data_IF_851667321134
#
_entry.id   IF_851667321134
#
_cell.length_a   1.000
_cell.length_b   1.000
_cell.length_c   1.000
_cell.angle_alpha   90.00
_cell.angle_beta   90.00
_cell.angle_gamma   90.00
#
_symmetry.space_group_name_H-M   'P 1'
#
loop_
_entity.id
_entity.type
_entity.pdbx_description
1 polymer ?
#
# COMPACT_ATOMS: atom_id res chain seq x y z
N UNK A 1 -81.68 49.59 -1.90
CA UNK A 1 -80.33 49.66 -2.83
C UNK A 1 -79.65 48.50 -2.32
N UNK A 2 -79.71 47.50 -2.53
CA UNK A 2 -78.98 46.37 -2.29
C UNK A 2 -77.93 45.52 -2.50
N UNK A 3 -76.51 45.40 -2.81
CA UNK A 3 -75.47 45.32 -3.21
C UNK A 3 -74.82 43.59 -3.25
N UNK A 4 -74.99 43.17 -4.11
CA UNK A 4 -74.93 41.76 -4.41
C UNK A 4 -73.48 41.35 -4.34
N UNK A 5 -72.95 40.69 -3.23
CA UNK A 5 -71.14 39.85 -2.24
C UNK A 5 -71.49 38.68 -3.51
N UNK A 6 -71.00 38.74 -4.21
CA UNK A 6 -70.62 37.27 -5.29
C UNK A 6 -69.08 36.94 -4.65
N UNK A 7 -69.44 35.54 -4.35
CA UNK A 7 -68.16 35.02 -3.89
C UNK A 7 -67.82 33.78 -4.56
N UNK A 8 -66.86 34.40 -5.02
CA UNK A 8 -66.51 33.67 -6.09
C UNK A 8 -65.40 32.47 -5.51
N UNK A 9 -66.17 31.21 -5.93
CA UNK A 9 -65.39 30.10 -4.89
C UNK A 9 -64.36 29.46 -5.90
N UNK A 10 -63.10 29.14 -5.67
CA UNK A 10 -62.24 28.86 -6.33
C UNK A 10 -61.99 27.64 -5.91
N UNK A 11 -62.32 27.05 -7.56
CA UNK A 11 -62.58 25.04 -7.48
C UNK A 11 -61.00 25.09 -7.79
N UNK A 12 -60.04 24.40 -6.53
CA UNK A 12 -59.01 23.89 -6.44
C UNK A 12 -58.73 22.57 -7.77
N UNK A 13 -58.40 22.64 -8.53
CA UNK A 13 -57.83 22.07 -9.38
C UNK A 13 -57.10 20.76 -8.52
N UNK A 14 -58.01 19.59 -8.57
CA UNK A 14 -57.68 18.06 -7.57
C UNK A 14 -56.52 17.40 -8.40
N UNK A 15 -56.60 17.38 -9.83
CA UNK A 15 -55.85 16.92 -10.81
C UNK A 15 -54.58 17.73 -10.70
N UNK A 16 -54.42 18.75 -10.45
CA UNK A 16 -52.95 19.45 -10.36
C UNK A 16 -52.65 18.89 -8.78
N UNK A 17 -53.05 18.87 -8.17
CA UNK A 17 -52.53 18.58 -6.64
C UNK A 17 -52.48 16.98 -6.53
N UNK A 18 -52.70 16.15 -7.73
CA UNK A 18 -52.36 14.87 -7.39
C UNK A 18 -51.24 14.26 -8.41
N UNK A 19 -51.16 15.31 -9.43
CA UNK A 19 -49.90 15.22 -9.99
C UNK A 19 -48.84 15.94 -9.30
N UNK A 20 -48.96 17.08 -8.14
CA UNK A 20 -47.81 17.58 -7.46
C UNK A 20 -47.76 16.58 -6.88
N UNK A 21 -48.38 15.88 -6.33
CA UNK A 21 -47.80 14.97 -4.44
C UNK A 21 -47.37 13.92 -5.57
N UNK A 22 -47.19 13.31 -6.44
CA UNK A 22 -46.99 12.00 -7.07
C UNK A 22 -45.23 12.62 -7.35
N UNK A 23 -45.50 13.76 -8.06
CA UNK A 23 -44.13 13.87 -8.73
C UNK A 23 -42.91 14.26 -7.39
N UNK A 24 -43.33 14.84 -6.16
CA UNK A 24 -42.97 14.95 -5.10
C UNK A 24 -42.60 13.76 -4.34
N UNK A 25 -43.44 12.66 -4.31
CA UNK A 25 -43.51 11.13 -3.68
C UNK A 25 -42.21 10.68 -4.74
N UNK A 26 -42.13 10.80 -5.89
CA UNK A 26 -41.35 10.10 -7.08
C UNK A 26 -39.51 11.08 -6.60
N UNK A 27 -39.59 12.55 -6.69
CA UNK A 27 -38.36 12.89 -6.01
C UNK A 27 -37.79 12.80 -4.81
N UNK A 28 -38.80 12.75 -3.81
CA UNK A 28 -38.24 11.85 -2.33
C UNK A 28 -37.91 10.58 -2.48
N UNK A 29 -38.05 9.64 -3.22
CA UNK A 29 -38.00 7.81 -3.41
C UNK A 29 -36.69 7.96 -4.47
N UNK A 30 -36.44 8.87 -5.15
CA UNK A 30 -35.18 8.93 -6.13
C UNK A 30 -34.06 9.88 -5.35
N UNK A 31 -34.10 10.64 -4.61
CA UNK A 31 -33.13 11.24 -3.46
C UNK A 31 -33.07 10.56 -2.42
N UNK A 32 -33.72 9.23 -1.55
CA UNK A 32 -33.49 8.51 -0.76
C UNK A 32 -32.64 7.11 -1.22
N UNK A 33 -33.18 6.64 -2.30
CA UNK A 33 -31.92 5.97 -3.44
C UNK A 33 -30.51 6.32 -3.67
N UNK A 34 -30.36 7.87 -3.50
CA UNK A 34 -29.24 8.40 -4.02
C UNK A 34 -28.45 8.42 -2.80
N UNK A 35 -29.34 8.40 -1.88
CA UNK A 35 -28.56 8.91 -0.74
C UNK A 35 -28.41 7.80 0.28
N UNK A 36 -28.76 6.10 -0.30
CA UNK A 36 -28.55 5.04 0.05
C UNK A 36 -27.11 4.32 -0.36
N UNK A 37 -26.86 4.93 -2.04
CA UNK A 37 -25.35 5.05 -2.17
C UNK A 37 -24.13 5.59 -0.98
N UNK A 38 -24.74 5.25 0.55
CA UNK A 38 -23.38 5.33 1.29
C UNK A 38 -22.33 4.40 1.40
N UNK A 39 -21.06 5.16 0.98
CA UNK A 39 -19.37 4.52 0.65
C UNK A 39 -19.97 3.14 1.91
N UNK A 40 -19.51 2.13 0.93
CA UNK A 40 -19.32 0.98 2.13
C UNK A 40 -17.82 1.43 2.27
N UNK A 41 -17.98 2.08 3.64
CA UNK A 41 -16.50 2.32 3.81
C UNK A 41 -16.06 0.79 4.55
N UNK A 42 -15.57 0.18 3.47
CA UNK A 42 -14.79 -1.02 3.82
C UNK A 42 -14.29 -1.10 5.09
N UNK A 43 -14.60 -1.96 6.30
CA UNK A 43 -14.29 -2.27 6.93
C UNK A 43 -12.89 -2.95 7.12
N UNK A 44 -11.81 -1.67 7.96
CA UNK A 44 -10.59 -2.23 7.85
C UNK A 44 -10.56 -4.00 8.80
N UNK A 45 -9.92 -4.90 7.96
CA UNK A 45 -9.89 -6.20 8.69
C UNK A 45 -9.27 -6.47 9.47
N UNK A 46 -10.28 -7.68 10.58
CA UNK A 46 -10.16 -7.78 11.64
C UNK A 46 -8.39 -8.28 11.66
N UNK A 47 -7.82 -7.76 12.73
CA UNK A 47 -5.93 -8.85 13.36
C UNK A 47 -7.04 -9.46 14.64
N UNK A 48 -6.87 -10.76 14.37
CA UNK A 48 -6.88 -11.93 15.61
C UNK A 48 -5.72 -12.43 16.11
N UNK A 49 -5.72 -12.95 17.74
CA UNK A 49 -4.46 -13.40 18.41
C UNK A 49 -4.16 -14.68 18.19
N UNK A 50 -3.17 -14.79 18.67
CA UNK A 50 -3.55 -16.69 19.61
C UNK A 50 -2.14 -16.70 20.00
N UNK A 51 -2.29 -17.38 21.46
CA UNK A 51 -1.62 -17.45 22.45
C UNK A 51 -0.57 -18.77 22.13
N UNK A 52 -0.88 -19.73 21.37
CA UNK A 52 -0.79 -20.62 20.30
C UNK A 52 0.22 -20.57 19.22
N UNK A 53 1.19 -20.33 18.95
CA UNK A 53 1.80 -19.46 17.38
C UNK A 53 3.23 -19.84 17.07
N UNK A 54 3.89 -19.67 16.32
CA UNK A 54 4.97 -19.67 15.85
C UNK A 54 6.42 -18.95 16.29
N UNK A 55 7.07 -19.99 16.96
CA UNK A 55 8.12 -18.57 17.90
C UNK A 55 9.05 -17.76 16.86
N UNK A 56 8.99 -17.71 15.77
CA UNK A 56 9.51 -16.75 14.57
C UNK A 56 8.36 -15.60 14.55
N UNK A 57 6.96 -16.13 15.00
CA UNK A 57 5.71 -14.70 14.54
C UNK A 57 5.71 -13.89 15.71
N UNK A 58 4.11 -13.59 15.75
CA UNK A 58 3.82 -12.41 16.83
C UNK A 58 2.83 -12.60 17.40
N UNK A 59 2.13 -13.85 17.30
CA UNK A 59 0.89 -14.18 17.65
C UNK A 59 -0.20 -13.76 17.22
N UNK A 60 0.05 -12.37 15.77
CA UNK A 60 -1.01 -11.56 15.23
C UNK A 60 -1.10 -11.92 14.18
N UNK A 61 -2.38 -11.96 13.91
CA UNK A 61 -2.95 -12.67 12.14
C UNK A 61 -3.85 -11.57 11.64
N UNK A 62 -3.22 -11.81 10.24
CA UNK A 62 -4.06 -10.68 9.29
C UNK A 62 -4.23 -11.48 7.48
N UNK A 63 -5.80 -11.32 7.66
CA UNK A 63 -6.00 -11.66 6.50
C UNK A 63 -5.81 -13.30 6.38
N UNK A 64 -5.79 -14.35 7.22
CA UNK A 64 -5.18 -15.26 8.19
C UNK A 64 -3.88 -16.18 7.90
N UNK A 65 -2.92 -15.42 7.83
CA UNK A 65 -1.48 -15.48 7.67
C UNK A 65 -1.32 -14.50 9.39
N UNK A 66 0.13 -15.48 9.93
CA UNK A 66 0.58 -14.96 11.06
C UNK A 66 1.77 -13.98 10.49
N UNK A 67 1.90 -12.63 11.46
CA UNK A 67 2.79 -11.89 11.16
C UNK A 67 4.31 -11.92 11.77
N UNK A 68 5.40 -12.29 10.81
CA UNK A 68 6.13 -12.50 11.18
C UNK A 68 6.99 -11.29 12.12
N UNK A 69 8.37 -11.67 13.00
CA UNK A 69 8.65 -10.77 13.94
C UNK A 69 9.57 -10.30 12.97
N UNK A 70 9.94 -8.69 13.27
CA UNK A 70 10.69 -7.58 12.81
C UNK A 70 12.29 -7.96 12.64
N UNK A 71 12.92 -8.42 11.82
CA UNK A 71 14.44 -8.64 11.64
C UNK A 71 15.32 -7.44 12.51
N UNK A 72 15.28 -7.32 13.62
CA UNK A 72 16.69 -6.30 14.07
C UNK A 72 17.51 -5.67 13.60
N UNK A 73 18.23 -4.66 13.68
CA UNK A 73 19.38 -3.55 12.68
C UNK A 73 20.73 -5.02 13.46
N UNK A 74 20.49 -5.76 14.48
CA UNK A 74 22.08 -6.62 13.97
C UNK A 74 21.90 -7.86 12.96
N UNK A 75 21.08 -7.84 12.44
CA UNK A 75 21.15 -8.65 11.13
C UNK A 75 21.48 -7.76 10.01
N UNK A 76 21.92 -6.45 10.24
CA UNK A 76 21.94 -5.95 8.79
C UNK A 76 23.28 -6.37 8.24
N UNK A 77 24.27 -7.26 8.80
CA UNK A 77 25.53 -8.06 7.82
C UNK A 77 24.76 -8.90 6.88
N UNK A 78 23.37 -9.62 7.66
CA UNK A 78 22.65 -10.12 6.43
C UNK A 78 22.69 -9.67 5.04
N UNK A 79 21.94 -8.44 5.58
CA UNK A 79 21.71 -7.14 4.27
C UNK A 79 22.28 -7.14 3.03
N UNK A 80 23.76 -6.92 3.38
CA UNK A 80 25.07 -6.85 2.75
C UNK A 80 25.75 -8.28 2.22
N UNK A 81 25.54 -9.48 2.44
CA UNK A 81 25.87 -10.48 2.26
C UNK A 81 26.35 -10.68 0.68
N UNK A 82 27.12 -11.00 0.65
CA UNK A 82 27.92 -11.25 -0.63
C UNK A 82 27.01 -12.19 -2.18
N UNK A 83 26.72 -13.10 -1.38
CA UNK A 83 25.74 -14.34 -1.56
C UNK A 83 24.74 -14.07 -2.54
N UNK A 84 24.24 -12.62 -1.76
CA UNK A 84 22.93 -11.79 -1.95
C UNK A 84 23.07 -11.98 -3.75
N UNK A 85 23.86 -11.58 -4.04
CA UNK A 85 23.96 -10.95 -5.45
C UNK A 85 23.15 -12.86 -6.44
N UNK A 86 23.87 -13.70 -5.50
CA UNK A 86 23.45 -14.77 -6.48
C UNK A 86 22.47 -15.61 -6.21
N UNK A 87 21.59 -15.36 -5.04
CA UNK A 87 20.74 -16.29 -4.20
C UNK A 87 19.48 -15.17 -4.98
N UNK A 88 19.60 -13.84 -5.23
CA UNK A 88 18.18 -12.80 -5.00
C UNK A 88 18.42 -12.16 -6.76
N UNK A 89 19.41 -11.78 -6.88
CA UNK A 89 19.84 -11.08 -8.58
C UNK A 89 19.38 -9.56 -8.09
N UNK A 90 19.57 -8.90 -7.22
CA UNK A 90 19.07 -7.24 -7.05
C UNK A 90 19.34 -6.80 -8.56
N UNK A 91 20.09 -7.15 -9.63
CA UNK A 91 20.30 -6.88 -10.84
C UNK A 91 19.17 -7.05 -11.89
N UNK A 92 18.32 -8.11 -11.57
CA UNK A 92 17.57 -8.31 -12.49
C UNK A 92 15.68 -7.62 -11.41
N UNK A 93 16.01 -7.93 -10.12
CA UNK A 93 14.91 -6.93 -9.34
C UNK A 93 14.58 -5.69 -10.03
N UNK A 94 16.66 -4.96 -10.10
CA UNK A 94 16.28 -3.32 -10.30
C UNK A 94 16.24 -3.51 -11.96
N UNK A 95 15.72 -4.33 -12.30
CA UNK A 95 16.00 -3.87 -14.21
C UNK A 95 14.27 -4.17 -14.55
N UNK A 96 14.13 -5.03 -13.60
CA UNK A 96 12.24 -5.18 -13.48
C UNK A 96 11.31 -3.97 -13.19
N UNK A 97 12.31 -3.23 -12.48
CA UNK A 97 11.36 -1.94 -11.95
C UNK A 97 10.63 -1.04 -12.26
N UNK A 98 9.63 -0.73 -12.28
CA UNK A 98 8.68 0.30 -13.58
C UNK A 98 9.32 1.68 -13.02
N UNK A 99 10.65 1.53 -12.39
CA UNK A 99 11.41 3.05 -12.22
C UNK A 99 11.73 3.55 -13.70
N UNK A 100 11.55 5.23 -13.43
CA UNK A 100 12.23 5.68 -14.37
C UNK A 100 12.84 6.93 -13.97
N UNK A 101 13.93 7.46 -14.96
CA UNK A 101 14.38 8.56 -14.79
C UNK A 101 13.85 9.93 -14.50
N UNK A 102 13.87 10.86 -13.10
CA UNK A 102 13.30 11.82 -12.59
C UNK A 102 12.18 11.47 -11.88
N UNK A 103 11.41 10.29 -11.50
CA UNK A 103 10.75 9.76 -11.40
C UNK A 103 11.41 10.03 -9.68
N UNK A 104 10.04 9.76 -8.20
CA UNK A 104 10.22 9.94 -7.13
C UNK A 104 9.90 8.33 -6.42
N UNK A 105 11.05 7.70 -6.30
CA UNK A 105 10.51 6.35 -5.33
C UNK A 105 10.41 6.12 -3.91
N UNK A 106 9.96 5.50 -3.19
CA UNK A 106 9.94 5.01 -1.74
C UNK A 106 10.38 3.97 -1.57
N UNK A 107 11.70 3.55 -1.23
CA UNK A 107 12.00 2.13 -0.88
C UNK A 107 11.75 1.75 0.86
N UNK A 108 10.81 1.19 1.06
CA UNK A 108 10.27 0.92 2.38
C UNK A 108 10.22 -0.60 3.22
N UNK A 109 11.17 0.13 4.28
CA UNK A 109 12.14 -1.23 5.04
C UNK A 109 13.19 -1.39 4.05
N UNK A 110 14.01 -0.15 4.16
CA UNK A 110 14.94 -0.07 3.24
C UNK A 110 16.11 -0.60 4.20
N UNK A 111 16.23 -0.80 5.32
CA UNK A 111 17.28 -0.95 6.12
C UNK A 111 18.96 -0.33 5.72
N UNK A 112 20.01 -1.00 5.47
CA UNK A 112 20.79 -0.49 4.97
C UNK A 112 21.33 0.16 3.68
N UNK A 113 20.31 0.44 3.34
CA UNK A 113 19.99 0.94 1.85
C UNK A 113 20.60 0.22 0.76
N UNK A 114 20.80 -0.93 0.74
CA UNK A 114 21.12 -1.45 0.02
C UNK A 114 20.79 -1.32 -1.38
N UNK A 115 19.64 -1.31 -1.53
CA UNK A 115 18.41 -1.36 -2.92
C UNK A 115 18.08 0.25 -2.89
N UNK A 116 18.27 1.11 -1.82
CA UNK A 116 18.10 2.56 -1.84
C UNK A 116 19.14 3.07 -2.85
N UNK A 117 20.26 2.78 -2.90
CA UNK A 117 21.20 4.16 -3.21
C UNK A 117 21.44 3.75 -5.04
N UNK A 118 20.92 2.42 -5.33
CA UNK A 118 20.95 2.21 -6.87
C UNK A 118 19.80 2.26 -7.62
N UNK A 119 18.50 2.01 -7.13
CA UNK A 119 16.88 2.41 -7.12
C UNK A 119 17.62 4.64 -7.32
N UNK A 120 18.40 5.45 -6.80
CA UNK A 120 18.78 6.71 -6.46
C UNK A 120 19.51 7.16 -7.77
N UNK A 121 20.20 6.09 -8.39
CA UNK A 121 21.28 6.08 -9.72
C UNK A 121 19.84 5.58 -10.67
N UNK A 122 19.05 5.10 -10.67
CA UNK A 122 18.15 5.04 -12.06
C UNK A 122 17.10 6.49 -11.96
N UNK A 123 17.15 6.81 -10.74
CA UNK A 123 15.90 8.18 -11.09
C UNK A 123 16.49 9.11 -12.02
N UNK A 124 18.05 9.02 -11.16
CA UNK A 124 18.89 10.27 -11.52
C UNK A 124 19.22 11.33 -11.01
N UNK A 125 19.57 12.45 -10.96
CA UNK A 125 19.39 13.99 -10.37
C UNK A 125 17.96 14.47 -10.58
N UNK A 126 17.02 14.65 -10.99
CA UNK A 126 15.59 14.91 -11.24
C UNK A 126 15.59 14.16 -10.53
N UNK A 127 15.29 13.10 -10.29
CA UNK A 127 14.73 11.91 -9.35
C UNK A 127 14.67 12.08 -7.80
N UNK A 128 14.30 11.46 -6.89
CA UNK A 128 14.50 11.34 -5.81
C UNK A 128 13.84 9.59 -4.70
N UNK A 129 14.95 9.61 -3.80
CA UNK A 129 14.69 7.79 -3.40
C UNK A 129 14.12 8.45 -1.86
N UNK A 130 13.21 8.27 -1.29
CA UNK A 130 12.59 8.27 0.17
C UNK A 130 12.93 6.87 0.53
N UNK A 131 13.77 6.69 1.51
CA UNK A 131 14.41 5.83 2.12
C UNK A 131 14.11 5.54 3.89
N UNK A 132 13.01 4.94 3.68
CA UNK A 132 11.94 4.53 4.86
C UNK A 132 12.33 3.29 5.77
N UNK A 133 12.60 3.26 6.89
CA UNK A 133 12.76 2.43 8.17
C UNK A 133 12.21 2.89 9.39
N UNK A 134 11.52 1.88 9.77
CA UNK A 134 11.21 1.84 11.57
C UNK A 134 12.46 2.19 12.42
N UNK A 135 13.74 1.30 12.06
CA UNK A 135 14.81 1.63 13.01
C UNK A 135 15.88 2.79 12.60
N UNK A 136 16.14 4.05 13.64
CA UNK A 136 16.97 4.50 13.41
C UNK A 136 18.29 4.02 13.10
N UNK A 137 19.15 3.22 14.12
CA UNK A 137 20.07 2.08 13.37
C UNK A 137 20.45 1.40 11.93
N UNK A 138 19.18 1.46 11.06
CA UNK A 138 19.30 1.18 9.90
C UNK A 138 19.35 2.51 9.17
N UNK A 139 18.84 3.68 9.53
CA UNK A 139 18.80 4.80 8.90
C UNK A 139 20.27 4.89 8.97
N UNK A 140 21.13 4.98 10.40
CA UNK A 140 22.38 5.48 10.18
C UNK A 140 23.17 4.41 8.94
N UNK A 141 23.14 3.44 9.09
CA UNK A 141 23.99 2.30 8.13
C UNK A 141 23.64 3.27 6.82
N UNK A 142 21.97 3.25 6.79
CA UNK A 142 21.87 4.02 5.44
C UNK A 142 22.76 4.65 4.73
N UNK A 143 22.86 5.98 5.98
CA UNK A 143 23.44 7.13 5.61
C UNK A 143 24.78 7.06 5.28
N UNK A 144 25.37 6.31 5.91
CA UNK A 144 27.04 5.73 5.44
C UNK A 144 27.19 5.14 4.28
N UNK A 145 26.19 3.92 3.82
CA UNK A 145 26.17 3.37 2.70
C UNK A 145 26.23 4.66 1.26
N UNK A 146 25.20 5.50 0.93
CA UNK A 146 24.50 6.68 0.73
C UNK A 146 26.21 7.21 0.52
N UNK A 147 26.50 7.68 1.87
CA UNK A 147 27.95 8.57 1.75
C UNK A 147 29.07 7.68 0.79
N UNK A 148 29.02 6.84 0.91
CA UNK A 148 30.17 5.84 0.01
C UNK A 148 30.09 5.47 -1.24
N UNK A 149 28.72 5.89 -1.68
CA UNK A 149 28.23 6.01 -3.11
C UNK A 149 28.04 6.60 -4.08
N UNK A 150 28.51 7.93 -2.99
CA UNK A 150 27.99 9.57 -3.22
C UNK A 150 26.87 9.94 -4.20
N UNK A 151 26.11 8.95 -3.48
CA UNK A 151 24.47 9.15 -3.45
C UNK A 151 23.67 10.23 -2.86
N UNK A 152 23.17 11.67 -3.74
CA UNK A 152 22.41 12.87 -2.79
C UNK A 152 21.04 13.14 -3.17
N UNK A 153 20.75 12.64 -4.06
CA UNK A 153 19.23 12.44 -4.77
C UNK A 153 18.13 11.49 -3.60
N UNK A 154 18.64 11.05 -2.78
CA UNK A 154 17.71 10.31 -1.18
C UNK A 154 17.20 11.24 -0.34
N UNK A 155 16.67 10.67 0.72
CA UNK A 155 15.63 11.00 2.11
C UNK A 155 15.65 10.03 2.62
N UNK A 156 16.50 9.94 4.39
CA UNK A 156 15.94 9.07 5.11
C UNK A 156 14.75 9.55 5.75
N UNK A 157 13.49 8.33 6.03
CA UNK A 157 12.87 8.61 6.84
C UNK A 157 12.44 8.08 7.80
N UNK A 158 12.66 8.45 8.88
CA UNK A 158 12.41 7.33 9.82
C UNK A 158 10.33 7.29 10.33
N UNK A 159 10.03 6.13 9.50
CA UNK A 159 8.68 5.91 9.87
C UNK A 159 8.16 5.42 11.17
N UNK A 160 6.89 4.95 11.27
CA UNK A 160 6.58 4.71 12.21
C UNK A 160 5.55 2.98 11.89
N UNK A 161 5.22 1.87 12.58
CA UNK A 161 4.44 0.67 12.53
C UNK A 161 3.61 0.98 11.93
N UNK A 162 2.70 1.82 11.57
CA UNK A 162 1.96 2.32 10.81
C UNK A 162 1.55 3.25 10.09
N UNK A 163 2.78 4.27 9.97
CA UNK A 163 2.61 5.48 8.91
C UNK A 163 4.36 5.46 8.24
N UNK A 164 4.24 5.63 7.37
CA UNK A 164 5.72 6.24 6.26
C UNK A 164 6.41 7.40 6.78
N UNK A 165 5.46 8.11 6.95
CA UNK A 165 5.84 9.65 7.53
C UNK A 165 6.27 10.23 5.68
N UNK A 166 5.69 9.36 4.90
CA UNK A 166 5.76 10.33 3.56
C UNK A 166 4.78 11.60 3.18
N UNK A 167 4.91 12.49 2.40
CA UNK A 167 4.41 13.48 1.92
C UNK A 167 3.03 12.42 1.20
N UNK A 168 1.72 12.82 1.17
CA UNK A 168 0.83 12.98 0.51
C UNK A 168 0.96 13.14 -1.02
N UNK A 169 0.61 12.14 -2.10
CA UNK A 169 0.69 12.33 -3.77
C UNK A 169 2.02 12.81 -3.96
N UNK A 170 3.54 12.11 -2.82
CA UNK A 170 4.63 12.86 -3.62
C UNK A 170 5.36 11.40 -3.90
N UNK A 171 4.93 10.00 -4.67
CA UNK A 171 5.55 9.07 -5.09
C UNK A 171 5.33 8.63 -6.17
N UNK A 172 5.89 8.06 -7.29
CA UNK A 172 5.45 7.42 -8.67
C UNK A 172 5.56 6.17 -7.27
N UNK A 173 6.71 5.74 -7.74
CA UNK A 173 6.78 3.89 -6.91
C UNK A 173 7.36 4.02 -5.63
N UNK A 174 6.55 3.16 -5.37
CA UNK A 174 7.18 2.39 -4.10
C UNK A 174 7.69 0.72 -3.79
N UNK A 175 8.62 0.21 -3.88
CA UNK A 175 9.33 -1.02 -3.26
C UNK A 175 9.58 -1.21 -2.00
N UNK A 176 8.58 -2.55 -1.78
CA UNK A 176 8.83 -3.42 -0.56
C UNK A 176 9.56 -4.43 -0.93
N UNK A 177 10.52 -4.87 -0.03
CA UNK A 177 11.38 -5.79 -0.31
C UNK A 177 12.04 -6.57 0.73
N UNK A 178 11.20 -8.40 1.23
CA UNK A 178 11.10 -9.12 2.60
C UNK A 178 10.87 -8.13 3.47
N UNK A 179 9.87 -7.51 3.42
CA UNK A 179 9.33 -6.37 4.65
C UNK A 179 8.14 -6.52 4.96
N UNK A 180 7.50 -6.82 4.03
CA UNK A 180 5.65 -6.58 3.93
C UNK A 180 5.31 -7.73 4.88
N UNK A 181 5.71 -8.60 5.15
CA UNK A 181 5.18 -10.35 6.21
C UNK A 181 5.63 -9.70 7.54
N UNK A 182 6.70 -8.47 7.61
CA UNK A 182 7.11 -8.09 9.25
C UNK A 182 6.24 -6.85 9.77
N UNK A 183 5.45 -6.56 8.72
CA UNK A 183 4.92 -5.17 9.12
C UNK A 183 3.46 -5.54 9.92
N UNK A 184 3.77 -5.00 11.39
CA UNK A 184 2.71 -5.52 12.43
C UNK A 184 1.45 -4.94 12.44
N UNK A 185 1.12 -3.69 11.64
CA UNK A 185 -0.14 -3.30 11.12
C UNK A 185 -0.10 -2.58 9.82
N UNK A 186 0.10 -4.38 8.87
CA UNK A 186 0.00 -4.14 7.43
C UNK A 186 -0.86 -3.49 6.94
N UNK A 187 -2.43 -3.10 6.92
CA UNK A 187 -3.42 -2.49 6.74
C UNK A 187 -3.23 -1.20 6.70
N UNK A 188 -2.89 -0.87 7.98
CA UNK A 188 -2.78 0.69 8.24
C UNK A 188 -1.05 1.37 7.86
N UNK A 189 -0.28 0.14 7.33
CA UNK A 189 1.29 1.06 6.55
C UNK A 189 0.66 1.01 5.22
N UNK A 190 -0.03 0.20 4.55
CA UNK A 190 -0.73 -0.09 3.46
C UNK A 190 -1.71 1.04 3.09
N UNK A 191 -2.17 1.64 4.29
CA UNK A 191 -2.91 2.73 3.85
C UNK A 191 -2.17 3.79 3.81
N UNK A 192 -0.90 3.94 4.75
CA UNK A 192 -0.02 5.40 4.40
C UNK A 192 0.78 5.32 3.51
N UNK A 193 1.46 4.45 2.65
CA UNK A 193 1.84 3.98 1.54
C UNK A 193 1.06 4.08 0.62
N UNK A 194 -0.36 4.10 0.29
CA UNK A 194 -1.30 4.42 -0.53
C UNK A 194 -1.84 5.81 -0.30
N UNK A 195 -1.48 6.52 0.78
CA UNK A 195 -1.71 8.00 1.04
C UNK A 195 -0.58 8.77 0.15
N UNK A 196 0.82 8.51 0.11
CA UNK A 196 2.07 9.22 -0.31
C UNK A 196 2.32 8.95 -1.98
N UNK A 197 1.29 7.85 -2.46
CA UNK A 197 1.51 7.62 -3.85
C UNK A 197 0.76 8.52 -4.56
N UNK A 198 1.19 8.96 -5.63
CA UNK A 198 0.33 9.85 -6.89
C UNK A 198 -0.86 8.64 -7.62
N UNK A 199 -1.74 9.87 -7.60
CA UNK A 199 -3.20 8.85 -8.66
C UNK A 199 -2.06 7.75 -9.87
N UNK A 200 -2.27 6.73 -9.83
CA UNK A 200 -2.15 5.90 -10.86
C UNK A 200 0.06 5.58 -10.09
N UNK A 201 0.35 5.21 -9.30
CA UNK A 201 1.92 5.20 -9.08
C UNK A 201 1.57 4.18 -8.67
N UNK A 202 2.71 2.66 -8.68
CA UNK A 202 2.64 1.67 -8.80
C UNK A 202 3.37 1.36 -6.86
N UNK A 203 2.73 -0.21 -6.69
CA UNK A 203 3.18 -0.76 -5.56
C UNK A 203 4.07 -1.59 -6.29
N UNK A 204 5.25 -2.02 -6.09
CA UNK A 204 6.40 -3.08 -6.52
C UNK A 204 6.52 -4.34 -5.11
N UNK A 205 5.63 -5.29 -4.91
CA UNK A 205 6.21 -6.11 -3.56
C UNK A 205 6.88 -7.50 -4.03
N UNK A 206 8.08 -7.47 -3.32
CA UNK A 206 8.98 -8.43 -3.50
C UNK A 206 9.04 -9.57 -2.08
N UNK A 207 8.71 -10.92 -2.49
CA UNK A 207 8.30 -11.80 -1.02
C UNK A 207 9.75 -13.13 -1.52
N UNK A 208 9.90 -13.72 -0.55
CA UNK A 208 10.36 -14.87 -1.11
C UNK A 208 9.09 -15.87 -1.26
N UNK A 209 9.31 -16.94 -2.12
CA UNK A 209 8.46 -17.57 -2.44
C UNK A 209 8.21 -18.84 -1.26
N UNK A 210 6.84 -18.49 -0.70
CA UNK A 210 6.07 -20.08 0.11
C UNK A 210 5.68 -20.96 -0.26
N UNK A 211 5.71 -21.18 -1.66
CA UNK A 211 5.13 -22.09 -2.83
C UNK A 211 6.06 -22.83 -3.08
N UNK A 212 7.54 -22.62 -3.10
CA UNK A 212 8.87 -23.42 -3.27
C UNK A 212 9.49 -23.44 -1.51
N UNK A 213 9.30 -25.11 -1.42
CA UNK A 213 10.29 -25.80 0.03
C UNK A 213 11.71 -25.55 -0.05
N UNK A 214 12.25 -25.58 -1.17
CA UNK A 214 13.76 -25.19 -1.07
C UNK A 214 14.39 -23.66 -0.94
N UNK A 215 13.73 -22.80 -1.08
CA UNK A 215 14.11 -21.64 -0.82
C UNK A 215 13.95 -21.70 1.36
N UNK A 216 15.90 -21.52 1.70
CA UNK A 216 15.60 -21.59 2.67
C UNK A 216 15.95 -20.32 3.79
N UNK A 217 14.31 -20.03 3.96
CA UNK A 217 14.09 -18.78 4.47
C UNK A 217 13.02 -19.69 5.65
N UNK A 218 13.01 -19.10 6.56
CA UNK A 218 12.04 -19.13 8.07
C UNK A 218 10.23 -19.45 6.96
N UNK A 219 9.34 -20.05 7.45
CA UNK A 219 8.10 -20.23 6.72
C UNK A 219 7.27 -18.66 6.66
N UNK A 220 7.38 -17.69 8.07
CA UNK A 220 6.75 -16.71 8.07
C UNK A 220 7.33 -15.61 7.57
N UNK A 221 8.85 -15.39 7.16
CA UNK A 221 9.52 -14.66 6.01
C UNK A 221 9.76 -15.36 4.74
N UNK A 222 8.00 -15.64 4.36
CA UNK A 222 8.03 -16.16 3.22
C UNK A 222 6.49 -15.84 2.82
N UNK A 223 6.05 -15.15 1.35
CA UNK A 223 4.96 -15.22 1.38
C UNK A 223 4.57 -15.63 0.12
N UNK A 224 3.48 -16.56 -0.15
CA UNK A 224 2.99 -16.62 -1.60
C UNK A 224 2.00 -15.65 -2.40
N UNK A 225 2.55 -15.88 -3.69
CA UNK A 225 2.08 -14.67 -4.80
C UNK A 225 -0.21 -14.97 -4.00
N UNK A 226 -0.51 -16.05 -4.21
CA UNK A 226 -2.10 -15.92 -3.44
C UNK A 226 -2.02 -15.37 -2.34
N UNK A 227 -1.21 -15.13 -1.40
CA UNK A 227 -1.51 -14.26 -0.31
C UNK A 227 -0.73 -12.86 -0.65
N UNK A 228 -0.26 -12.51 -1.10
CA UNK A 228 0.00 -11.28 -1.50
C UNK A 228 -1.49 -10.54 -2.09
N UNK A 229 -1.78 -11.26 -3.41
CA UNK A 229 -3.03 -10.56 -3.85
C UNK A 229 -4.50 -10.79 -3.43
N UNK A 230 -4.41 -11.26 -2.42
CA UNK A 230 -5.20 -11.68 -0.97
C UNK A 230 -5.50 -10.12 -0.38
N UNK A 231 -3.92 -9.76 -0.04
CA UNK A 231 -3.89 -8.71 1.07
C UNK A 231 -4.39 -7.34 0.19
N UNK A 232 -3.66 -7.70 -0.83
CA UNK A 232 -4.17 -6.40 -2.13
C UNK A 232 -4.91 -6.23 -2.18
N UNK A 233 -6.01 -7.12 -2.45
CA UNK A 233 -7.62 -6.90 -2.71
C UNK A 233 -7.97 -6.50 -1.29
N UNK A 234 -7.98 -5.92 -0.72
CA UNK A 234 -8.42 -5.22 0.77
C UNK A 234 -8.06 -3.86 0.69
N UNK A 235 -7.61 -3.17 -0.64
CA UNK A 235 -6.48 -2.18 -0.80
C UNK A 235 -7.11 -1.67 -2.48
N UNK A 236 -7.24 -0.36 -2.47
CA UNK A 236 -7.77 0.15 -3.91
C UNK A 236 -6.07 -0.02 -4.75
N UNK A 237 -5.83 -1.19 -4.88
CA UNK A 237 -4.72 -1.75 -5.76
C UNK A 237 -5.35 -2.81 -6.99
N UNK A 238 -4.97 -2.31 -8.02
CA UNK A 238 -5.00 -3.51 -9.37
C UNK A 238 -3.75 -3.99 -9.45
N UNK A 239 -3.77 -5.24 -9.53
CA UNK A 239 -2.75 -6.01 -9.70
C UNK A 239 -2.67 -5.99 -11.45
N UNK A 240 -0.93 -5.92 -11.74
CA UNK A 240 -0.69 -5.74 -13.04
C UNK A 240 0.00 -7.04 -13.50
N UNK A 241 1.00 -7.50 -13.05
CA UNK A 241 1.76 -8.59 -13.64
C UNK A 241 2.54 -9.33 -11.94
N UNK A 242 2.95 -10.33 -12.17
CA UNK A 242 3.76 -11.43 -11.57
C UNK A 242 4.86 -11.51 -12.53
N UNK A 243 6.24 -11.55 -12.08
CA UNK A 243 7.60 -11.45 -12.80
C UNK A 243 8.48 -12.66 -11.70
N UNK A 244 8.32 -13.95 -12.38
CA UNK A 244 9.41 -14.97 -11.59
C UNK A 244 10.77 -15.13 -12.11
N UNK A 245 11.61 -14.16 -11.99
CA UNK A 245 12.75 -13.75 -12.92
C UNK A 245 14.07 -14.23 -11.91
N UNK A 246 13.34 -14.27 -10.95
CA UNK A 246 14.24 -14.08 -9.63
C UNK A 246 14.84 -15.75 -8.75
N UNK A 247 15.59 -15.64 -8.63
CA UNK A 247 15.60 -16.87 -7.94
C UNK A 247 15.11 -18.04 -7.18
N UNK A 248 14.78 -16.82 -6.15
CA UNK A 248 13.91 -16.87 -4.67
C UNK A 248 13.19 -16.46 -4.31
N UNK A 249 12.36 -15.43 -5.05
CA UNK A 249 11.04 -14.66 -4.68
C UNK A 249 11.12 -13.77 -5.97
N UNK A 250 9.70 -13.50 -6.04
CA UNK A 250 8.97 -12.88 -6.68
C UNK A 250 8.50 -11.34 -6.82
N UNK A 251 8.39 -11.22 -7.96
CA UNK A 251 8.19 -9.58 -8.12
C UNK A 251 6.65 -9.87 -8.03
N UNK A 252 5.65 -8.49 -7.15
CA UNK A 252 4.48 -8.67 -7.76
C UNK A 252 4.16 -7.03 -7.94
N UNK A 253 3.55 -6.47 -9.23
CA UNK A 253 3.39 -5.05 -9.06
C UNK A 253 1.89 -4.62 -9.43
N UNK A 254 1.93 -4.01 -8.79
CA UNK A 254 0.31 -3.20 -8.50
C UNK A 254 0.03 -1.59 -8.57
N UNK A 255 -0.91 -1.40 -9.26
CA UNK A 255 -1.37 -0.25 -9.25
C UNK A 255 -2.11 0.70 -8.70
N UNK A 256 -2.28 1.65 -8.04
CA UNK A 256 -3.11 2.28 -7.51
C UNK A 256 -4.63 2.97 -8.34
N UNK A 257 -5.61 2.69 -7.63
CA UNK A 257 -6.74 2.71 -8.76
C UNK A 257 -7.42 4.40 -8.27
#
# INVERSE_FOLDING_TARGET
>A
MWGDHSTKRQHIDILAVVMIVVAVRKFIFVCCCLLAAGSALAQAPAYTYRDDHDPDGTGKFYAGREIAQVMGHQGADWLERPERQQEERPDILLQSLPLRPGEVAADIGAGTGYLSWRMAQIVGDKGRVYCVDIQPEMLDLLARKMAEHHTTNFQAVLGAVTDTHLPADSVDVVLMVDVYHEFDHPYEMMQSILRALKPGGRVVWVEYRAEDPEVPIKPLHKMSEAQVRKEAALLPLQFVEAIETLPRQHILIFKKK
#
